data_IF_809433905023
#
_entry.id   IF_809433905023
#
_cell.length_a   1.000
_cell.length_b   1.000
_cell.length_c   1.000
_cell.angle_alpha   90.00
_cell.angle_beta   90.00
_cell.angle_gamma   90.00
#
_symmetry.space_group_name_H-M   'P 1'
#
loop_
_entity.id
_entity.type
_entity.pdbx_description
1 polymer ?
#
# COMPACT_ATOMS: atom_id res chain seq x y z
N UNK A 1 -0.70 11.25 -30.43
CA UNK A 1 -2.05 10.41 -29.74
C UNK A 1 -1.66 9.52 -28.56
N UNK A 2 -2.01 10.19 -27.37
CA UNK A 2 -1.85 9.36 -25.99
C UNK A 2 -2.55 8.50 -25.53
N UNK A 3 -1.64 7.41 -25.58
CA UNK A 3 -1.90 6.21 -25.52
C UNK A 3 -1.32 6.28 -23.72
N UNK A 4 -2.89 6.56 -23.37
CA UNK A 4 -3.30 6.23 -21.44
C UNK A 4 -2.95 4.78 -21.34
N UNK A 5 -2.15 4.14 -21.53
CA UNK A 5 -1.83 2.75 -21.16
C UNK A 5 -2.38 2.82 -19.66
N UNK A 6 -3.28 2.33 -19.38
CA UNK A 6 -3.74 1.56 -18.33
C UNK A 6 -3.36 0.29 -17.92
N UNK A 7 -2.06 0.23 -17.44
CA UNK A 7 -1.35 -1.03 -17.53
C UNK A 7 -1.53 -1.22 -16.19
N UNK A 8 -2.76 -1.76 -15.58
CA UNK A 8 -2.95 -2.36 -14.41
C UNK A 8 -1.29 -3.79 -14.33
N UNK A 9 -1.00 -3.30 -12.95
CA UNK A 9 0.19 -4.26 -13.05
C UNK A 9 -0.44 -5.58 -12.12
N UNK A 10 -0.11 -6.80 -12.99
CA UNK A 10 -0.81 -8.35 -12.52
C UNK A 10 0.01 -8.07 -11.24
N UNK A 11 -0.82 -8.53 -9.77
CA UNK A 11 -0.48 -8.36 -8.60
C UNK A 11 -0.46 -9.94 -8.65
N UNK A 12 0.09 -10.65 -7.54
CA UNK A 12 -0.04 -11.74 -7.22
C UNK A 12 -1.53 -12.74 -6.65
N UNK A 13 -1.75 -13.11 -7.07
CA UNK A 13 -3.07 -14.15 -6.07
C UNK A 13 -3.16 -14.82 -5.00
N UNK A 14 -3.66 -14.69 -4.07
CA UNK A 14 -3.99 -15.62 -2.73
C UNK A 14 -2.93 -14.91 -1.65
N UNK A 15 -2.83 -13.84 -1.64
CA UNK A 15 -1.86 -13.03 -1.14
C UNK A 15 -2.54 -12.88 1.03
N UNK A 16 -2.06 -13.74 1.83
CA UNK A 16 -2.14 -13.20 3.12
C UNK A 16 -1.96 -12.26 3.69
N UNK A 17 -2.99 -11.75 4.36
CA UNK A 17 -2.40 -10.49 5.87
C UNK A 17 -1.67 -11.05 6.59
N UNK A 18 -0.39 -10.87 6.70
CA UNK A 18 0.34 -11.41 7.94
C UNK A 18 -0.02 -10.45 9.29
N UNK A 19 -0.37 -9.34 9.32
CA UNK A 19 -1.22 -8.35 10.48
C UNK A 19 -2.55 -9.50 11.09
N UNK A 20 -3.50 -9.88 10.67
CA UNK A 20 -4.02 -10.74 11.00
C UNK A 20 -4.68 -12.17 10.44
N UNK A 21 -3.69 -12.74 9.42
CA UNK A 21 -3.51 -14.24 8.50
C UNK A 21 -4.76 -13.87 7.64
N UNK A 22 -5.59 -12.86 7.07
CA UNK A 22 -6.91 -12.84 6.17
C UNK A 22 -6.58 -12.61 4.89
N UNK A 23 -6.97 -12.95 4.37
CA UNK A 23 -6.79 -12.38 2.94
C UNK A 23 -6.75 -10.87 2.09
N UNK A 24 -5.66 -10.92 1.47
CA UNK A 24 -5.22 -9.29 2.08
C UNK A 24 -5.92 -8.73 0.26
N UNK A 25 -6.84 -7.71 1.01
CA UNK A 25 -7.31 -6.86 -0.50
C UNK A 25 -6.63 -6.61 -1.53
N UNK A 26 -6.53 -5.86 -2.79
CA UNK A 26 -5.69 -5.33 -3.45
C UNK A 26 -5.05 -6.41 -4.12
N UNK A 27 -5.22 -7.28 -4.75
CA UNK A 27 -4.17 -8.71 -4.76
C UNK A 27 -5.39 -8.56 -6.66
N UNK A 28 -4.48 -10.16 -7.19
CA UNK A 28 -4.72 -10.48 -8.85
C UNK A 28 -5.08 -9.16 -10.37
N UNK A 29 -6.04 -9.05 -9.90
CA UNK A 29 -7.30 -8.20 -11.17
C UNK A 29 -7.78 -7.04 -10.33
N UNK A 30 -7.31 -6.60 -9.21
CA UNK A 30 -8.39 -6.33 -7.90
C UNK A 30 -7.78 -4.47 -8.46
N UNK A 31 -6.65 -4.38 -9.30
CA UNK A 31 -6.25 -3.13 -10.01
C UNK A 31 -6.89 -2.84 -10.99
N UNK A 32 -7.42 -3.45 -11.88
CA UNK A 32 -8.64 -3.20 -12.88
C UNK A 32 -9.81 -2.35 -12.99
N UNK A 33 -10.58 -2.24 -11.49
CA UNK A 33 -11.52 -2.01 -10.98
C UNK A 33 -11.56 -0.68 -10.87
N UNK A 34 -10.30 -0.06 -10.36
CA UNK A 34 -9.62 1.58 -9.76
C UNK A 34 -10.21 1.30 -8.34
N UNK A 35 -10.35 0.33 -7.77
CA UNK A 35 -10.59 0.00 -6.54
C UNK A 35 -9.33 -0.30 -5.28
N UNK A 36 -8.48 -0.75 -6.52
CA UNK A 36 -6.89 -0.89 -5.73
C UNK A 36 -6.08 -0.67 -6.97
N UNK A 37 -5.10 0.23 -6.26
CA UNK A 37 -4.23 1.22 -7.45
C UNK A 37 -2.54 0.56 -7.26
N UNK A 38 -2.17 0.20 -7.64
CA UNK A 38 -0.49 0.10 -7.44
C UNK A 38 0.06 1.00 -7.71
N UNK A 39 0.70 1.79 -6.61
CA UNK A 39 1.46 2.50 -6.16
C UNK A 39 2.97 2.53 -6.93
N UNK A 40 3.87 1.75 -6.86
CA UNK A 40 5.34 1.25 -7.56
C UNK A 40 5.35 0.46 -6.49
N UNK A 41 7.19 -0.26 -7.02
CA UNK A 41 7.91 -1.51 -6.39
C UNK A 41 9.17 -1.10 -5.51
N UNK A 42 9.71 -1.70 -4.55
CA UNK A 42 10.51 -1.75 -4.14
C UNK A 42 11.69 -1.34 -5.13
N UNK A 43 13.33 -1.00 -4.47
CA UNK A 43 14.18 -0.86 -5.49
C UNK A 43 14.86 -2.15 -5.67
N UNK A 44 14.65 -3.23 -5.06
CA UNK A 44 14.98 -4.35 -5.26
C UNK A 44 13.92 -5.48 -6.25
N UNK A 45 12.99 -5.00 -6.32
CA UNK A 45 11.51 -5.58 -6.66
C UNK A 45 11.13 -6.60 -6.25
N UNK A 46 10.92 -6.47 -4.67
CA UNK A 46 10.59 -7.48 -3.84
C UNK A 46 9.30 -7.05 -3.64
N UNK A 47 9.07 -5.99 -3.79
CA UNK A 47 7.99 -5.51 -2.76
C UNK A 47 6.88 -4.38 -3.73
N UNK A 48 5.79 -4.84 -3.81
CA UNK A 48 4.79 -3.69 -4.28
C UNK A 48 4.09 -2.97 -3.37
N UNK A 49 3.93 -1.70 -3.89
CA UNK A 49 3.01 -0.70 -2.72
C UNK A 49 1.97 -0.63 -3.77
N UNK A 50 1.10 -0.72 -2.91
CA UNK A 50 -0.39 -0.16 -3.23
C UNK A 50 -0.99 0.08 -2.24
N UNK A 51 -2.71 1.29 -2.64
CA UNK A 51 -3.59 1.52 -2.37
C UNK A 51 -5.05 0.68 -2.59
N UNK A 52 -5.58 0.89 -1.42
CA UNK A 52 -6.88 0.04 -1.71
C UNK A 52 -8.18 1.44 -1.38
N UNK A 53 -8.79 1.58 -2.41
CA UNK A 53 -9.44 2.69 -1.91
C UNK A 53 -10.78 2.67 -0.67
N UNK A 54 -11.32 3.43 -0.16
CA UNK A 54 -11.84 3.64 1.09
C UNK A 54 -13.34 3.30 1.05
N UNK A 55 -13.91 2.76 2.09
CA UNK A 55 -15.40 2.55 2.08
C UNK A 55 -15.84 3.89 2.62
N UNK A 56 -17.16 3.98 3.13
CA UNK A 56 -18.28 5.05 3.76
C UNK A 56 -17.26 5.50 4.91
N UNK A 57 -17.11 4.40 5.68
CA UNK A 57 -16.33 4.53 7.15
C UNK A 57 -14.99 5.62 6.84
N UNK A 58 -14.41 5.28 6.02
CA UNK A 58 -13.19 5.70 6.04
C UNK A 58 -12.79 5.89 4.49
N UNK A 59 -12.28 6.92 3.93
CA UNK A 59 -12.75 7.11 2.26
C UNK A 59 -11.15 7.25 1.99
N UNK A 60 -9.64 7.29 2.45
CA UNK A 60 -8.88 7.35 2.37
C UNK A 60 -8.14 6.01 2.49
N UNK A 61 -8.95 4.97 2.76
CA UNK A 61 -8.98 3.67 2.69
C UNK A 61 -7.69 3.00 3.35
N UNK A 62 -6.84 2.20 2.62
CA UNK A 62 -5.71 1.54 3.51
C UNK A 62 -4.62 1.46 2.33
N UNK A 63 -3.19 1.43 2.81
CA UNK A 63 -2.32 0.88 2.28
C UNK A 63 -1.84 -0.13 2.44
N UNK A 64 -1.25 -0.53 1.42
CA UNK A 64 -1.02 -2.03 2.20
C UNK A 64 0.80 -2.31 0.84
N UNK A 65 1.89 -3.30 1.41
CA UNK A 65 2.88 -3.61 1.13
C UNK A 65 2.81 -5.42 0.24
N UNK A 66 2.89 -5.75 -1.04
CA UNK A 66 2.93 -6.99 -1.34
C UNK A 66 3.95 -7.36 -1.65
N UNK A 67 4.50 -9.06 -1.17
CA UNK A 67 5.55 -9.48 -1.13
C UNK A 67 5.48 -10.49 -2.47
N UNK A 68 6.19 -10.04 -4.21
CA UNK A 68 5.63 -10.80 -4.89
C UNK A 68 6.12 -12.55 -4.90
N UNK A 69 6.88 -12.80 -4.05
CA UNK A 69 7.54 -14.08 -3.91
C UNK A 69 6.99 -15.46 -2.96
N UNK A 70 6.22 -14.63 -1.87
CA UNK A 70 6.29 -15.23 -0.58
C UNK A 70 4.53 -15.66 -0.66
N UNK A 71 3.37 -15.06 -1.72
CA UNK A 71 2.33 -15.17 -1.28
C UNK A 71 1.77 -14.11 -0.01
N UNK A 72 2.62 -13.30 0.70
CA UNK A 72 2.36 -12.69 1.85
C UNK A 72 2.04 -10.91 1.70
N UNK A 73 1.36 -10.47 2.73
CA UNK A 73 0.95 -9.22 2.56
C UNK A 73 1.37 -8.54 3.65
N UNK A 74 1.05 -6.88 3.76
CA UNK A 74 0.90 -6.33 4.89
C UNK A 74 0.36 -4.92 4.70
N UNK A 75 -0.99 -4.60 5.89
CA UNK A 75 -1.34 -3.45 5.71
C UNK A 75 -0.65 -2.38 6.46
N UNK A 76 -0.47 -1.43 5.70
CA UNK A 76 0.48 -0.53 6.73
C UNK A 76 -0.16 0.43 7.31
N UNK A 77 -0.47 0.77 8.94
CA UNK A 77 -0.82 1.15 9.83
C UNK A 77 -0.37 2.54 9.49
N UNK A 78 -1.46 3.49 9.93
CA UNK A 78 -1.66 4.82 10.05
C UNK A 78 -1.20 5.10 12.02
N UNK A 79 -0.25 6.06 12.05
CA UNK A 79 -0.51 6.77 13.33
C UNK A 79 -2.12 7.22 14.14
N UNK A 80 -1.62 7.01 15.19
CA UNK A 80 -3.25 7.91 15.80
C UNK A 80 -3.11 9.22 15.11
N UNK A 81 -3.04 9.71 14.27
CA UNK A 81 -3.54 10.97 13.40
C UNK A 81 -3.89 10.70 12.09
N UNK A 82 -4.75 9.39 12.53
CA UNK A 82 -5.69 8.90 11.14
C UNK A 82 -6.83 9.71 10.75
N UNK A 83 -6.66 10.86 9.75
CA UNK A 83 -7.25 11.63 8.67
C UNK A 83 -8.18 10.34 7.83
N UNK A 84 -9.19 10.07 8.22
CA UNK A 84 -9.62 9.44 7.10
C UNK A 84 -10.53 10.40 5.86
N UNK A 85 -9.39 11.44 5.65
CA UNK A 85 -9.17 12.54 4.28
C UNK A 85 -8.35 13.25 4.88
N UNK A 86 -7.60 12.97 3.49
CA UNK A 86 -6.29 13.37 3.33
C UNK A 86 -5.39 12.91 1.86
N UNK A 87 -4.41 14.34 1.28
CA UNK A 87 -4.13 13.53 0.32
C UNK A 87 -2.42 12.44 0.54
N UNK A 88 -2.69 11.43 0.87
CA UNK A 88 -1.46 10.64 1.77
C UNK A 88 -0.92 10.54 0.40
N UNK A 89 0.66 10.37 0.59
CA UNK A 89 1.62 9.93 -0.21
C UNK A 89 2.18 8.48 0.48
N UNK A 90 2.20 7.63 0.22
CA UNK A 90 2.64 6.44 0.79
C UNK A 90 3.95 6.24 -0.36
N UNK A 91 5.06 5.63 0.38
CA UNK A 91 6.90 5.91 0.07
C UNK A 91 7.45 4.81 0.52
N UNK A 92 8.46 3.66 0.02
CA UNK A 92 9.52 2.86 0.64
C UNK A 92 10.76 4.00 1.40
N UNK A 93 11.20 3.78 2.72
CA UNK A 93 11.68 4.28 3.36
C UNK A 93 12.83 3.32 4.15
N UNK A 94 13.97 3.49 4.04
CA UNK A 94 15.27 3.01 5.39
C UNK A 94 14.91 3.56 6.48
N UNK A 95 14.67 3.02 7.35
CA UNK A 95 14.08 3.24 8.67
C UNK A 95 15.29 3.05 9.53
N UNK A 96 15.33 3.94 10.87
CA UNK A 96 16.61 3.81 11.91
C UNK A 96 17.35 3.07 12.14
N UNK A 97 16.41 2.26 12.24
CA UNK A 97 17.27 0.55 12.29
C UNK A 97 18.18 -0.29 11.22
N UNK A 98 17.89 0.51 9.92
CA UNK A 98 18.57 -0.20 8.76
C UNK A 98 17.37 -0.67 8.10
N UNK A 99 16.17 -0.92 8.56
CA UNK A 99 15.01 -2.13 7.89
C UNK A 99 14.18 -1.52 7.27
N UNK A 100 13.69 -1.76 5.99
CA UNK A 100 13.26 -1.29 4.71
C UNK A 100 11.62 -1.28 5.79
N UNK A 101 10.92 -0.37 4.99
CA UNK A 101 9.68 0.49 5.76
C UNK A 101 8.74 1.06 4.59
N UNK A 102 7.68 1.50 5.45
CA UNK A 102 6.58 2.47 4.37
C UNK A 102 6.36 3.88 5.15
N UNK A 103 6.23 4.90 4.61
CA UNK A 103 6.06 6.23 5.25
C UNK A 103 5.03 6.37 4.44
N UNK A 104 3.45 6.88 5.50
CA UNK A 104 2.38 7.37 4.88
C UNK A 104 2.79 9.12 5.23
N UNK A 105 2.71 9.90 4.06
CA UNK A 105 3.25 11.56 4.34
C UNK A 105 1.66 11.91 3.68
N UNK A 106 0.43 12.36 5.04
CA UNK A 106 -0.67 13.55 4.52
C UNK A 106 -0.08 15.05 4.54
N UNK A 107 -0.23 15.26 2.74
CA UNK A 107 -0.09 16.70 2.11
C UNK A 107 -0.69 18.17 2.65
N UNK A 108 -1.99 17.11 2.94
CA UNK A 108 -3.29 18.60 3.56
C UNK A 108 -2.50 18.92 4.71
N UNK A 109 -2.31 18.78 5.98
CA UNK A 109 -1.71 18.60 6.95
C UNK A 109 -0.53 18.70 7.24
N UNK A 110 0.90 18.24 6.34
CA UNK A 110 2.18 18.26 6.06
C UNK A 110 2.37 17.27 7.47
N UNK A 111 2.22 16.32 7.96
CA UNK A 111 2.64 15.40 8.86
C UNK A 111 2.80 13.78 8.22
N UNK A 112 3.82 13.18 8.73
CA UNK A 112 3.78 12.07 8.70
C UNK A 112 2.56 11.06 9.67
N UNK A 113 1.98 10.72 8.89
CA UNK A 113 0.76 9.93 9.72
C UNK A 113 0.90 8.54 9.53
N UNK A 114 2.38 7.75 9.22
CA UNK A 114 1.74 6.42 9.08
C UNK A 114 3.28 6.11 8.83
N UNK A 115 4.37 4.95 10.03
CA UNK A 115 5.54 4.80 9.48
C UNK A 115 5.38 3.39 9.96
N UNK A 116 5.70 2.21 8.87
CA UNK A 116 5.56 1.03 9.48
C UNK A 116 6.31 0.00 8.63
N UNK A 117 7.29 -1.00 9.65
CA UNK A 117 8.59 -1.77 8.71
C UNK A 117 7.92 -2.72 8.27
N UNK A 118 8.22 -3.50 7.09
CA UNK A 118 8.10 -4.46 6.82
C UNK A 118 8.52 -5.96 6.88
N UNK A 119 7.47 -6.59 7.42
CA UNK A 119 7.81 -7.43 8.26
C UNK A 119 7.84 -8.99 7.45
N UNK A 120 6.99 -8.87 5.85
CA UNK A 120 7.35 -9.92 5.19
C UNK A 120 7.87 -10.46 4.12
#
# INVERSE_FOLDING_TARGET
GNVSANTAVPLPHNLTDVTDGTEFWCQGTDTTDGRCKYLGTSKDMQYGLVHAMGGTACWDGFYGVINFYTGKAQTIKYNDNQSCEGDIKASFVTLKNGKLGVKLYDNTIHEVVGLDQIKI
#
